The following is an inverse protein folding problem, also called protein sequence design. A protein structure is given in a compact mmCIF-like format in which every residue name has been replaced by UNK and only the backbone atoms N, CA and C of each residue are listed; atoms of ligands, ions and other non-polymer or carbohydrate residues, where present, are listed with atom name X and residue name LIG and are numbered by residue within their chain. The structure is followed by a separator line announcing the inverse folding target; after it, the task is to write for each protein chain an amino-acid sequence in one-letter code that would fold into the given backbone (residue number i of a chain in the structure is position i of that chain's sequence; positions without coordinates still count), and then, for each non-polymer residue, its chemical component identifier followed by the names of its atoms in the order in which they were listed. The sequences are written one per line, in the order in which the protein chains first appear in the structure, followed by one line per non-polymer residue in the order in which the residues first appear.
data_IF_424981549839
#
_entry.id   IF_424981549839
#
_cell.length_a   1.000
_cell.length_b   1.000
_cell.length_c   1.000
_cell.angle_alpha   90.00
_cell.angle_beta   90.00
_cell.angle_gamma   90.00
#
_symmetry.space_group_name_H-M   'P 1'
#
loop_
_entity.id
_entity.type
_entity.pdbx_description
1 polymer ?
#
# COMPACT_ATOMS: atom_id res chain seq x y z
N UNK A 1 12.16 -42.21 64.35
CA UNK A 1 13.69 -42.00 64.10
C UNK A 1 13.66 -41.31 62.75
N UNK A 2 14.65 -40.64 62.86
CA UNK A 2 15.80 -39.60 63.47
C UNK A 2 15.65 -38.14 63.79
N UNK A 3 15.87 -37.83 65.00
CA UNK A 3 15.81 -36.44 66.13
C UNK A 3 17.47 -35.84 65.13
N UNK A 4 17.22 -34.32 65.07
CA UNK A 4 18.09 -33.85 65.06
C UNK A 4 18.34 -32.50 65.44
N UNK A 5 18.65 -32.11 66.61
CA UNK A 5 17.89 -30.86 67.54
C UNK A 5 19.27 -29.91 67.35
N UNK A 6 18.77 -28.84 67.19
CA UNK A 6 18.99 -27.25 67.58
C UNK A 6 20.66 -27.04 67.45
N UNK A 7 21.07 -25.83 66.84
CA UNK A 7 21.27 -24.61 67.90
C UNK A 7 21.23 -23.20 67.11
N UNK A 8 21.11 -22.35 67.87
CA UNK A 8 20.65 -20.70 67.59
C UNK A 8 22.24 -20.01 67.23
N UNK A 9 22.82 -18.94 66.64
CA UNK A 9 22.78 -18.18 66.79
C UNK A 9 22.38 -16.44 66.24
N UNK A 10 22.00 -15.83 67.14
CA UNK A 10 21.49 -14.60 66.76
C UNK A 10 22.86 -13.44 66.47
N UNK A 11 22.71 -12.49 65.69
CA UNK A 11 23.47 -11.39 65.86
C UNK A 11 22.45 -9.90 65.02
N UNK A 12 21.96 -9.23 65.74
CA UNK A 12 21.77 -7.95 65.99
C UNK A 12 22.42 -7.20 64.88
N UNK A 13 22.02 -6.33 63.73
CA UNK A 13 22.80 -5.07 63.29
C UNK A 13 22.28 -4.16 62.19
N UNK A 14 21.48 -3.69 63.21
CA UNK A 14 21.60 -1.85 62.41
C UNK A 14 21.14 -1.40 60.98
N UNK A 15 19.79 -0.65 61.04
CA UNK A 15 19.14 0.31 60.25
C UNK A 15 19.99 1.09 59.46
N UNK A 16 19.75 1.17 58.45
CA UNK A 16 20.36 2.14 56.76
C UNK A 16 19.34 2.48 56.63
N UNK A 17 18.66 3.32 56.42
CA UNK A 17 17.81 4.08 55.64
C UNK A 17 18.18 4.86 54.51
N UNK A 18 17.93 4.11 53.49
CA UNK A 18 18.16 4.92 51.47
C UNK A 18 16.54 5.22 51.42
N UNK A 19 16.05 6.29 50.78
CA UNK A 19 15.34 7.07 50.39
C UNK A 19 14.82 5.87 49.00
N UNK A 20 13.15 6.08 48.84
CA UNK A 20 12.52 5.69 47.79
C UNK A 20 12.70 6.94 47.00
N UNK A 21 12.81 6.47 46.00
CA UNK A 21 12.60 7.40 44.61
C UNK A 21 11.64 7.11 43.81
N UNK A 22 11.10 8.22 43.78
CA UNK A 22 9.77 8.43 42.62
C UNK A 22 10.09 8.33 41.75
N UNK A 23 9.95 6.88 40.93
CA UNK A 23 10.19 6.96 39.60
C UNK A 23 9.01 7.37 38.93
N UNK A 24 9.14 9.23 38.76
CA UNK A 24 8.23 9.76 37.73
C UNK A 24 8.41 9.32 35.94
N UNK A 25 7.19 7.95 35.86
CA UNK A 25 7.05 7.78 35.00
C UNK A 25 6.34 8.52 34.23
N UNK A 26 7.66 9.47 32.98
CA UNK A 26 7.32 10.12 32.31
C UNK A 26 6.37 9.85 31.31
N UNK A 27 5.11 9.59 31.15
CA UNK A 27 3.98 9.41 29.98
C UNK A 27 4.20 9.71 28.63
N UNK A 28 5.07 9.69 27.70
CA UNK A 28 5.10 10.11 26.64
C UNK A 28 4.04 10.38 26.12
N UNK A 29 3.45 11.37 25.35
CA UNK A 29 2.50 11.68 24.95
C UNK A 29 2.42 10.56 23.63
N UNK A 30 1.79 9.09 22.97
CA UNK A 30 1.70 8.98 21.75
C UNK A 30 1.22 9.63 21.17
N UNK A 31 1.61 11.19 20.58
CA UNK A 31 0.74 11.64 19.75
C UNK A 31 0.25 10.96 18.38
N UNK A 32 -0.16 9.93 18.09
CA UNK A 32 -0.97 9.10 17.15
C UNK A 32 -1.50 10.05 16.41
N UNK A 33 -1.12 10.78 15.92
CA UNK A 33 -1.84 11.68 14.77
C UNK A 33 -2.57 10.22 14.35
N UNK A 34 -3.78 10.52 14.08
CA UNK A 34 -4.92 9.26 13.49
C UNK A 34 -4.46 9.94 12.26
N UNK A 35 -3.38 9.43 11.65
CA UNK A 35 -3.45 9.96 9.88
C UNK A 35 -4.71 8.78 9.63
N UNK A 36 -5.62 10.17 8.69
CA UNK A 36 -6.50 9.86 8.34
C UNK A 36 -6.49 8.78 6.83
N UNK A 37 -6.64 7.14 6.57
CA UNK A 37 -6.69 6.64 5.82
C UNK A 37 -6.92 7.32 4.04
N UNK A 38 -6.24 7.05 3.30
CA UNK A 38 -5.84 7.68 2.09
C UNK A 38 -7.02 6.76 1.17
N UNK A 39 -8.49 7.86 0.93
CA UNK A 39 -9.14 7.33 0.16
C UNK A 39 -8.50 6.93 -1.73
N UNK A 40 -9.03 5.86 -2.11
CA UNK A 40 -9.03 5.63 -4.16
C UNK A 40 -9.28 6.62 -4.22
N UNK A 41 -9.29 7.91 -4.82
CA UNK A 41 -10.09 8.69 -5.72
C UNK A 41 -10.89 8.47 -7.29
N UNK A 42 -9.49 7.70 -8.04
CA UNK A 42 -9.59 7.34 -9.18
C UNK A 42 -8.25 6.11 -9.98
N UNK A 43 -8.82 5.24 -11.14
CA UNK A 43 -7.99 4.47 -11.79
C UNK A 43 -7.99 4.87 -12.75
N UNK A 44 -6.58 4.54 -13.75
CA UNK A 44 -6.98 4.80 -15.01
C UNK A 44 -5.67 3.75 -15.74
N UNK A 45 -5.77 3.58 -16.97
CA UNK A 45 -5.75 2.60 -17.59
C UNK A 45 -4.79 3.46 -18.74
N UNK A 46 -3.57 3.39 -18.98
CA UNK A 46 -3.11 4.70 -20.24
C UNK A 46 -1.86 3.60 -21.18
N UNK A 47 -1.81 4.31 -22.33
CA UNK A 47 -0.87 3.56 -22.82
C UNK A 47 0.56 5.08 -22.41
N UNK A 48 1.45 3.96 -22.29
CA UNK A 48 3.01 4.44 -22.44
C UNK A 48 3.68 3.54 -23.34
N UNK A 49 4.80 4.53 -23.87
CA UNK A 49 6.19 4.07 -25.12
C UNK A 49 6.54 2.31 -24.41
N UNK A 50 6.03 1.86 -25.39
CA UNK A 50 6.09 0.27 -24.78
C UNK A 50 5.64 -0.69 -23.88
N UNK A 51 4.24 0.27 -22.81
CA UNK A 51 3.94 -0.30 -22.09
C UNK A 51 2.18 0.00 -21.77
N UNK A 52 1.69 -0.77 -20.85
CA UNK A 52 0.58 0.12 -20.20
C UNK A 52 0.73 0.49 -18.81
N UNK A 53 0.21 1.43 -18.27
CA UNK A 53 0.62 1.98 -17.38
C UNK A 53 -1.11 1.99 -16.54
N UNK A 54 -1.06 1.25 -15.01
CA UNK A 54 -2.38 1.50 -14.66
C UNK A 54 -1.61 2.33 -13.45
N UNK A 55 -2.16 3.94 -13.43
CA UNK A 55 -2.16 4.99 -12.43
C UNK A 55 -3.73 4.53 -11.74
N UNK A 56 -3.35 4.75 -10.12
CA UNK A 56 -4.42 4.51 -9.03
C UNK A 56 -3.90 6.00 -7.93
N UNK A 57 -4.83 6.74 -8.08
CA UNK A 57 -5.26 8.11 -7.44
C UNK A 57 -5.53 8.00 -5.81
N UNK A 58 -4.98 8.85 -4.82
CA UNK A 58 -5.20 8.55 -3.05
C UNK A 58 -5.53 10.20 -3.25
N UNK A 59 -6.40 10.03 -2.04
CA UNK A 59 -6.45 11.28 -1.05
C UNK A 59 -5.42 12.12 -0.22
N UNK A 60 -4.40 11.01 -0.39
CA UNK A 60 -3.03 11.03 0.89
C UNK A 60 -1.90 10.26 0.66
N UNK A 61 -1.19 10.12 1.10
CA UNK A 61 -0.45 9.53 1.54
C UNK A 61 0.00 7.80 1.81
N UNK A 62 0.76 6.76 1.03
CA UNK A 62 0.58 5.39 0.41
C UNK A 62 1.39 4.80 0.54
N UNK A 63 1.98 3.69 1.62
CA UNK A 63 3.31 2.69 1.47
C UNK A 63 2.57 1.74 0.46
N UNK A 64 3.24 1.17 -0.33
CA UNK A 64 3.24 0.13 -1.43
C UNK A 64 3.44 -1.21 -1.07
N UNK A 65 3.64 -2.36 -1.36
CA UNK A 65 3.94 -3.30 -1.73
C UNK A 65 3.65 -3.92 -2.98
N UNK A 66 4.32 -4.85 -3.68
CA UNK A 66 3.78 -5.54 -4.21
C UNK A 66 4.36 -6.85 -4.67
N UNK A 67 4.15 -7.71 -5.48
CA UNK A 67 4.25 -9.40 -5.63
C UNK A 67 3.81 -9.86 -7.50
N UNK A 68 3.76 -11.15 -7.43
CA UNK A 68 3.15 -11.85 -8.85
C UNK A 68 2.70 -12.84 -8.22
N UNK A 69 2.08 -13.40 -9.06
CA UNK A 69 0.78 -14.50 -8.87
C UNK A 69 0.90 -15.86 -10.26
N UNK A 70 1.06 -16.87 -10.14
CA UNK A 70 1.00 -17.54 -11.23
C UNK A 70 -0.10 -18.46 -11.43
N UNK A 71 -0.56 -18.86 -12.66
CA UNK A 71 -1.79 -19.99 -12.57
C UNK A 71 -3.53 -18.63 -11.91
N UNK A 72 -3.65 -17.77 -12.71
CA UNK A 72 -3.32 -17.07 -13.97
C UNK A 72 -2.16 -15.96 -13.57
N UNK A 73 -1.35 -15.80 -14.45
CA UNK A 73 -0.43 -14.11 -14.33
C UNK A 73 -1.34 -12.94 -13.81
N UNK A 74 -0.47 -12.80 -12.75
CA UNK A 74 -0.68 -11.19 -12.11
C UNK A 74 0.18 -10.87 -11.36
N UNK A 75 -0.13 -8.92 -11.05
CA UNK A 75 0.47 -8.54 -10.68
C UNK A 75 -0.55 -8.44 -9.40
N UNK A 76 0.16 -8.08 -8.30
CA UNK A 76 -0.80 -7.29 -6.85
C UNK A 76 -0.09 -5.94 -6.15
N UNK A 77 -0.68 -5.29 -6.10
CA UNK A 77 -0.32 -4.38 -5.20
C UNK A 77 -1.32 -4.00 -4.31
N UNK A 78 -0.71 -4.18 -3.08
CA UNK A 78 -0.89 -3.90 -1.52
C UNK A 78 -0.88 -2.64 -1.30
N UNK A 79 -1.73 -1.61 -1.21
CA UNK A 79 -1.51 -0.20 -0.65
C UNK A 79 -2.02 0.12 0.64
N UNK A 80 -0.85 0.25 1.87
CA UNK A 80 -1.08 0.18 2.98
C UNK A 80 -1.70 1.86 3.24
N UNK A 81 -2.27 1.94 4.30
CA UNK A 81 -2.73 3.30 4.71
C UNK A 81 -4.29 3.95 3.93
N UNK A 82 -5.13 3.07 3.07
CA UNK A 82 -5.48 3.43 2.27
C UNK A 82 -6.95 2.82 2.65
N UNK A 83 -8.14 3.55 2.22
CA UNK A 83 -9.29 2.43 2.15
C UNK A 83 -10.12 3.08 1.06
N UNK A 84 -10.74 2.00 0.43
CA UNK A 84 -11.52 1.80 -0.59
C UNK A 84 -12.95 2.40 -0.75
N UNK A 85 -13.01 3.58 -0.71
CA UNK A 85 -14.20 4.33 -1.25
C UNK A 85 -15.32 4.68 -2.53
N UNK A 86 -14.11 4.45 -3.52
CA UNK A 86 -14.62 4.92 -5.04
C UNK A 86 -15.33 3.56 -5.37
N UNK A 87 -16.37 3.55 -5.87
CA UNK A 87 -17.39 2.85 -6.40
C UNK A 87 -17.00 2.67 -7.90
N UNK A 88 -16.24 1.90 -8.69
CA UNK A 88 -15.35 1.68 -9.65
C UNK A 88 -16.40 0.39 -10.66
N UNK A 89 -17.05 0.93 -11.49
CA UNK A 89 -17.99 -0.13 -12.47
C UNK A 89 -16.81 -1.71 -12.75
N UNK A 90 -16.80 -2.11 -12.89
CA UNK A 90 -15.96 -3.67 -13.61
C UNK A 90 -15.47 -3.50 -14.47
N UNK A 91 -14.49 -3.43 -14.67
CA UNK A 91 -13.49 -3.30 -16.31
C UNK A 91 -14.37 -4.22 -17.38
N UNK A 92 -13.76 -3.47 -18.33
CA UNK A 92 -15.13 -3.95 -19.76
C UNK A 92 -14.77 -5.22 -20.63
N UNK A 93 -13.32 -5.90 -20.26
CA UNK A 93 -12.73 -7.20 -20.50
C UNK A 93 -11.88 -6.73 -21.80
N UNK A 94 -11.86 -5.44 -22.35
CA UNK A 94 -10.87 -5.11 -23.12
C UNK A 94 -9.70 -5.00 -22.86
N UNK A 95 -8.87 -5.92 -23.69
CA UNK A 95 -7.40 -6.06 -23.13
C UNK A 95 -6.14 -4.67 -23.78
N UNK A 96 -5.65 -4.12 -22.64
CA UNK A 96 -4.65 -2.69 -22.42
C UNK A 96 -3.54 -3.18 -22.64
N UNK A 97 -2.24 -3.20 -23.09
CA UNK A 97 -1.17 -3.79 -23.06
C UNK A 97 -0.85 -5.20 -22.58
N UNK A 98 -1.41 -6.26 -22.54
CA UNK A 98 -2.10 -6.98 -21.87
C UNK A 98 -2.19 -7.26 -20.55
N UNK A 99 -2.73 -6.50 -20.01
CA UNK A 99 -3.85 -6.14 -19.04
C UNK A 99 -5.31 -6.65 -19.47
N UNK A 100 -5.77 -7.74 -19.21
CA UNK A 100 -7.34 -8.47 -18.71
C UNK A 100 -8.22 -7.78 -18.23
N UNK A 101 -7.65 -7.73 -16.82
CA UNK A 101 -8.31 -6.86 -15.60
C UNK A 101 -7.79 -6.55 -15.11
N UNK A 102 -8.74 -4.98 -14.43
CA UNK A 102 -8.05 -4.26 -13.36
C UNK A 102 -8.89 -4.49 -12.33
N UNK A 103 -8.46 -4.79 -11.05
CA UNK A 103 -9.33 -4.95 -10.03
C UNK A 103 -8.96 -4.27 -8.68
N UNK A 104 -10.24 -3.72 -8.12
CA UNK A 104 -9.48 -3.24 -6.89
C UNK A 104 -10.74 -3.62 -5.65
N UNK A 105 -9.89 -3.80 -4.13
CA UNK A 105 -11.00 -4.28 -3.21
C UNK A 105 -10.09 -3.91 -1.84
N UNK A 106 -11.03 -3.19 -1.19
CA UNK A 106 -10.56 -3.60 0.33
C UNK A 106 -10.25 -5.20 0.90
N UNK A 107 -8.85 -4.89 0.87
CA UNK A 107 -8.24 -6.44 1.45
C UNK A 107 -8.35 -6.62 2.73
N UNK A 108 -7.77 -5.91 4.00
CA UNK A 108 -8.30 -5.13 4.98
C UNK A 108 -8.80 -4.07 5.78
N UNK A 109 -8.82 -3.35 6.73
CA UNK A 109 -9.34 -2.40 7.00
C UNK A 109 -8.15 -0.95 6.80
N UNK A 110 -6.83 -1.59 6.41
CA UNK A 110 -5.84 -0.38 6.15
C UNK A 110 -5.12 -0.18 4.63
N UNK A 111 -5.87 -1.97 4.09
CA UNK A 111 -5.47 -1.94 3.03
C UNK A 111 -6.17 -2.21 1.89
N UNK A 112 -5.50 -1.42 0.64
CA UNK A 112 -6.93 -1.74 -0.61
C UNK A 112 -5.54 -2.83 -0.72
N UNK A 113 -6.52 -3.60 -1.89
CA UNK A 113 -5.39 -4.36 -2.92
C UNK A 113 -5.75 -4.13 -4.60
N UNK A 114 -5.40 -3.83 -5.23
CA UNK A 114 -5.30 -3.64 -6.76
C UNK A 114 -4.69 -5.05 -7.29
N UNK A 115 -5.14 -5.16 -8.14
CA UNK A 115 -4.79 -6.88 -8.74
C UNK A 115 -4.80 -6.47 -10.13
N UNK A 116 -4.04 -6.74 -11.23
CA UNK A 116 -3.86 -6.76 -12.34
C UNK A 116 -4.09 -8.11 -13.00
N UNK A 117 -4.33 -8.83 -13.58
CA UNK A 117 -4.68 -9.94 -14.35
C UNK A 117 -3.95 -9.81 -15.74
N UNK A 118 -3.20 -10.56 -16.13
CA UNK A 118 -2.39 -10.54 -17.14
C UNK A 118 -2.89 -11.50 -17.93
N UNK A 119 -2.42 -11.75 -19.55
CA UNK A 119 -2.35 -12.81 -20.23
C UNK A 119 -0.96 -13.72 -20.18
N UNK A 120 0.07 -13.06 -19.89
CA UNK A 120 1.40 -13.63 -19.81
C UNK A 120 2.34 -13.25 -18.83
N UNK A 121 3.46 -13.46 -18.52
CA UNK A 121 4.14 -12.82 -17.47
C UNK A 121 5.11 -11.74 -18.08
N UNK A 122 5.16 -11.00 -17.55
CA UNK A 122 5.19 -9.31 -17.63
C UNK A 122 6.56 -8.87 -16.99
N UNK A 123 7.58 -7.97 -17.73
CA UNK A 123 8.08 -6.88 -16.82
C UNK A 123 7.52 -5.69 -16.31
N UNK A 124 7.74 -5.43 -15.07
CA UNK A 124 6.48 -4.63 -14.82
C UNK A 124 7.39 -3.61 -13.55
N UNK A 125 6.77 -2.45 -13.36
CA UNK A 125 7.73 -1.20 -12.24
C UNK A 125 6.37 -0.99 -11.24
N UNK A 126 6.52 -0.41 -10.26
CA UNK A 126 5.51 0.31 -9.57
C UNK A 126 6.10 1.72 -8.27
N UNK A 127 5.81 2.38 -9.21
CA UNK A 127 6.42 3.72 -8.62
C UNK A 127 5.17 4.63 -8.06
N UNK A 128 5.58 5.07 -6.50
CA UNK A 128 4.52 5.89 -5.87
C UNK A 128 5.07 7.13 -6.54
N UNK A 129 4.10 8.12 -6.23
CA UNK A 129 4.35 9.88 -6.42
C UNK A 129 3.22 10.14 -5.57
N UNK A 130 3.20 11.54 -5.20
CA UNK A 130 2.46 12.23 -4.58
C UNK A 130 0.91 11.77 -5.07
N UNK A 131 0.29 11.13 -3.88
CA UNK A 131 -0.93 11.32 -3.64
C UNK A 131 -1.53 10.15 -5.20
N UNK A 132 -0.45 9.04 -5.80
CA UNK A 132 -0.43 8.35 -7.14
C UNK A 132 0.30 7.09 -6.86
N UNK A 133 -0.31 5.94 -6.87
CA UNK A 133 0.71 5.12 -7.59
C UNK A 133 0.39 4.29 -9.22
N UNK A 134 1.36 3.96 -9.71
CA UNK A 134 1.81 3.72 -11.16
C UNK A 134 2.57 2.32 -11.57
N UNK A 135 1.91 1.61 -12.04
CA UNK A 135 2.11 0.22 -12.18
C UNK A 135 2.35 0.30 -13.81
N UNK A 136 3.49 -0.34 -13.79
CA UNK A 136 3.51 -0.20 -15.41
C UNK A 136 3.88 -1.52 -15.75
N UNK A 137 3.40 -1.98 -16.81
CA UNK A 137 3.56 -3.35 -17.32
C UNK A 137 3.95 -3.09 -18.80
N UNK A 138 5.20 -4.22 -19.30
CA UNK A 138 5.27 -4.12 -20.30
C UNK A 138 3.93 -4.41 -21.50
N UNK A 139 4.28 -3.80 -22.59
CA UNK A 139 3.08 -4.65 -23.37
C UNK A 139 2.35 -3.66 -24.41
N UNK A 140 1.64 -4.30 -25.24
CA UNK A 140 1.51 -3.04 -26.91
C UNK A 140 0.95 -1.58 -26.26
N UNK A 141 0.81 -0.77 -26.83
CA UNK A 141 1.13 0.55 -26.75
C UNK A 141 -0.23 1.29 -27.16
N UNK A 142 -0.70 -0.15 -28.22
CA UNK A 142 -1.64 0.42 -29.37
C UNK A 142 -3.34 0.59 -28.65
N UNK A 143 -3.91 0.60 -27.40
CA UNK A 143 -5.07 0.72 -26.76
C UNK A 143 -5.59 2.31 -26.31
N UNK A 144 -7.41 2.31 -26.37
CA UNK A 144 -7.82 2.94 -25.96
C UNK A 144 -7.47 3.45 -24.47
N UNK A 145 -7.75 4.78 -23.73
CA UNK A 145 -7.45 4.60 -22.66
C UNK A 145 -8.40 4.48 -21.63
N UNK A 146 -8.68 3.80 -20.30
CA UNK A 146 -9.98 3.69 -19.91
C UNK A 146 -9.52 4.69 -18.59
N UNK A 147 -10.76 5.29 -18.13
CA UNK A 147 -10.94 5.96 -16.49
C UNK A 147 -12.13 5.15 -15.47
N UNK A 148 -11.85 5.35 -14.20
CA UNK A 148 -12.85 5.71 -13.27
C UNK A 148 -13.01 6.54 -12.48
N UNK A 149 -13.71 7.09 -11.84
CA UNK A 149 -13.52 7.67 -10.65
C UNK A 149 -13.22 9.28 -10.85
N UNK A 150 -13.12 10.22 -9.80
CA UNK A 150 -13.30 11.37 -9.87
C UNK A 150 -12.38 12.21 -10.98
N UNK A 151 -11.21 12.15 -10.86
CA UNK A 151 -9.87 12.09 -12.10
C UNK A 151 -10.09 11.54 -13.31
N UNK A 152 -11.58 10.69 -13.65
CA UNK A 152 -11.75 10.45 -14.77
C UNK A 152 -12.06 11.55 -15.79
N UNK A 153 -11.66 12.81 -15.46
CA UNK A 153 -12.05 13.65 -16.06
C UNK A 153 -10.88 14.61 -16.52
N UNK A 154 -10.12 14.78 -15.75
CA UNK A 154 -8.51 15.42 -15.50
C UNK A 154 -7.32 14.91 -16.57
N UNK A 155 -7.06 14.08 -17.09
CA UNK A 155 -6.22 13.14 -17.83
C UNK A 155 -6.42 12.55 -19.01
N UNK A 156 -6.80 13.51 -19.74
CA UNK A 156 -6.97 12.99 -21.43
C UNK A 156 -5.62 13.31 -21.62
N UNK A 157 -4.12 12.74 -22.09
CA UNK A 157 -3.17 13.30 -22.63
C UNK A 157 -4.02 13.99 -24.27
N UNK A 158 -3.61 15.30 -24.21
CA UNK A 158 -3.97 16.10 -25.22
C UNK A 158 -2.67 15.10 -26.75
N UNK A 159 -3.73 14.75 -27.93
CA UNK A 159 -2.75 14.07 -28.20
C UNK A 159 -1.59 14.78 -29.30
N UNK A 160 0.29 14.30 -28.92
CA UNK A 160 0.88 14.62 -29.55
C UNK A 160 0.85 14.94 -30.66
N UNK A 161 0.81 16.35 -30.77
CA UNK A 161 0.74 17.19 -32.37
C UNK A 161 2.40 15.93 -33.02
N UNK A 162 2.02 15.25 -33.77
CA UNK A 162 3.40 15.14 -34.88
C UNK A 162 4.00 15.99 -35.14
N UNK A 163 5.06 16.83 -34.82
CA UNK A 163 5.50 18.16 -35.46
C UNK A 163 6.55 17.03 -36.68
N UNK A 164 5.57 17.05 -38.12
CA UNK A 164 6.10 16.97 -39.19
C UNK A 164 7.14 17.88 -39.27
N UNK A 165 8.29 17.52 -40.13
CA UNK A 165 9.26 18.75 -40.73
C UNK A 165 10.30 18.44 -40.53
N UNK A 166 11.53 18.66 -41.47
CA UNK A 166 11.83 19.55 -42.74
C UNK A 166 11.70 17.97 -43.19
#
# INVERSE_FOLDING_TARGET
MRRYRTLAAIAAGTLLTMAAMPAAATTLPVAGATAEAAAVTAVRVVPGAGRADVVVSFSGDVTVADFTLTGPHRIVVDVKGATMQLRTPAYDRISRGGILNVRLAQFTPEVVRIVLDLDAAREYSVVRGEGEVRVSGTGPAAFAPRSAGAAAVAAAPAPAVEAAAP
#
